data_IF_730747690637
#
_entry.id   IF_730747690637
#
_cell.length_a   1.000
_cell.length_b   1.000
_cell.length_c   1.000
_cell.angle_alpha   90.00
_cell.angle_beta   90.00
_cell.angle_gamma   90.00
#
_symmetry.space_group_name_H-M   'P 1'
#
loop_
_entity.id
_entity.type
_entity.pdbx_description
1 polymer ?
#
# COMPACT_ATOMS: atom_id res chain seq x y z
N UNK A 1 -7.90 1.94 12.82
CA UNK A 1 -7.84 3.04 12.16
C UNK A 1 -5.91 3.24 12.29
N UNK A 2 -5.41 4.07 11.25
CA UNK A 2 -4.03 3.80 10.98
C UNK A 2 -3.60 5.40 10.86
N UNK A 3 -2.69 5.94 11.67
CA UNK A 3 -2.19 7.24 11.29
C UNK A 3 -1.11 7.61 11.89
N UNK A 4 -0.55 8.47 11.24
CA UNK A 4 0.87 9.38 11.59
C UNK A 4 0.36 10.52 11.45
N UNK A 5 1.15 11.19 13.00
CA UNK A 5 1.01 12.64 13.13
C UNK A 5 2.20 13.60 12.00
N UNK A 6 3.08 12.65 12.21
CA UNK A 6 4.38 14.05 11.46
C UNK A 6 4.08 13.98 10.04
N UNK A 7 3.47 12.95 9.35
CA UNK A 7 3.23 12.84 7.84
C UNK A 7 1.19 13.42 7.62
N UNK A 8 0.94 13.44 9.11
CA UNK A 8 -0.83 13.58 8.65
C UNK A 8 -1.07 12.98 7.74
N UNK A 9 -1.02 11.86 7.92
CA UNK A 9 -1.80 10.83 7.19
C UNK A 9 -2.63 9.52 8.02
N UNK A 10 -3.85 8.94 7.63
CA UNK A 10 -4.75 8.31 8.06
C UNK A 10 -4.97 6.92 7.35
N UNK A 11 -5.49 6.08 7.51
CA UNK A 11 -6.38 5.18 6.88
C UNK A 11 -6.60 3.44 7.46
N UNK A 12 -6.97 2.75 6.78
CA UNK A 12 -8.00 1.53 7.44
C UNK A 12 -7.38 0.34 7.10
N UNK A 13 -6.83 -0.43 7.42
CA UNK A 13 -6.41 -1.64 6.92
C UNK A 13 -7.78 -2.54 7.05
N UNK A 14 -7.99 -3.85 6.21
CA UNK A 14 -9.40 -5.05 6.11
C UNK A 14 -8.78 -6.24 7.30
N UNK A 15 -7.25 -6.37 7.16
CA UNK A 15 -6.85 -7.37 7.94
C UNK A 15 -5.43 -7.32 9.10
N UNK A 16 -5.30 -7.32 10.09
CA UNK A 16 -4.43 -7.09 10.92
C UNK A 16 -3.88 -8.46 11.89
N UNK A 17 -3.09 -9.33 11.41
CA UNK A 17 -2.64 -10.49 12.04
C UNK A 17 -1.19 -10.20 12.89
N UNK A 18 -1.46 -10.16 14.34
CA UNK A 18 -0.27 -10.04 15.19
C UNK A 18 0.02 -11.33 15.39
N UNK A 19 1.46 -11.86 15.44
CA UNK A 19 2.65 -13.03 15.91
C UNK A 19 3.62 -12.81 16.87
N UNK A 20 4.06 -12.31 17.84
CA UNK A 20 4.70 -12.19 18.47
C UNK A 20 5.36 -10.79 18.06
N UNK A 21 6.43 -10.21 17.90
CA UNK A 21 7.00 -8.67 16.85
C UNK A 21 6.68 -8.70 15.98
N UNK A 22 5.40 -9.19 15.18
CA UNK A 22 5.71 -9.40 13.99
C UNK A 22 3.91 -8.99 13.52
N UNK A 23 3.71 -8.87 12.08
CA UNK A 23 2.58 -8.67 12.05
C UNK A 23 2.42 -9.15 10.26
N UNK A 24 1.11 -9.65 10.07
CA UNK A 24 0.85 -9.61 8.48
C UNK A 24 -0.37 -8.54 8.01
N UNK A 25 -0.76 -7.80 7.41
CA UNK A 25 -1.43 -7.44 6.92
C UNK A 25 -2.20 -7.54 5.62
N UNK A 26 -3.87 -7.32 5.49
CA UNK A 26 -4.06 -7.29 4.01
C UNK A 26 -5.12 -7.13 3.98
N UNK A 27 -5.60 -6.94 2.90
CA UNK A 27 -6.50 -6.38 2.21
C UNK A 27 -6.77 -6.95 1.13
N UNK A 28 -8.84 -6.75 0.71
CA UNK A 28 -9.59 -7.68 0.13
C UNK A 28 -9.70 -6.62 -0.95
N UNK A 29 -9.46 -7.37 -2.25
CA UNK A 29 -10.22 -6.66 -3.39
C UNK A 29 -11.29 -7.24 -4.03
N UNK A 30 -12.21 -6.45 -4.99
CA UNK A 30 -13.21 -7.37 -5.21
C UNK A 30 -13.24 -6.81 -7.06
N UNK A 31 -12.43 -5.48 -7.26
CA UNK A 31 -12.14 -5.04 -9.01
C UNK A 31 -12.63 -5.90 -9.39
N UNK A 32 -13.00 -5.75 -10.52
CA UNK A 32 -12.93 -6.66 -12.24
C UNK A 32 -11.74 -6.81 -12.82
N UNK A 33 -11.02 -5.58 -12.70
CA UNK A 33 -9.70 -5.88 -13.07
C UNK A 33 -8.47 -5.83 -12.36
N UNK A 34 -7.38 -6.99 -12.93
CA UNK A 34 -6.14 -6.78 -11.54
C UNK A 34 -5.06 -6.77 -12.68
N UNK A 35 -4.10 -6.16 -12.96
CA UNK A 35 -3.05 -6.13 -14.04
C UNK A 35 -2.18 -6.53 -13.00
N UNK A 36 -1.36 -6.63 -13.33
CA UNK A 36 0.44 -6.90 -12.88
C UNK A 36 1.28 -6.13 -13.57
N UNK A 37 0.92 -5.13 -14.56
CA UNK A 37 1.74 -4.51 -15.39
C UNK A 37 1.06 -3.29 -16.26
N UNK A 38 1.81 -2.23 -16.47
CA UNK A 38 0.82 -1.70 -17.90
C UNK A 38 0.95 -2.50 -19.18
N UNK A 39 -0.08 -2.32 -19.96
CA UNK A 39 0.22 -2.95 -21.68
C UNK A 39 0.85 -2.24 -21.99
N UNK A 40 0.70 -0.76 -22.06
CA UNK A 40 1.58 0.54 -22.98
C UNK A 40 2.99 1.21 -21.86
N UNK A 41 3.45 0.12 -20.87
CA UNK A 41 4.48 0.49 -20.09
C UNK A 41 4.58 1.77 -19.31
N UNK A 42 3.07 1.82 -19.16
CA UNK A 42 3.25 3.47 -18.30
C UNK A 42 3.46 3.46 -16.97
N UNK A 43 3.98 4.39 -16.52
CA UNK A 43 4.87 4.36 -15.38
C UNK A 43 3.63 5.15 -14.50
N UNK A 44 4.17 4.70 -13.01
CA UNK A 44 3.66 5.61 -11.60
C UNK A 44 4.03 7.22 -11.83
N UNK A 45 3.94 7.99 -11.03
CA UNK A 45 4.42 9.68 -10.98
C UNK A 45 5.53 9.28 -10.01
N UNK A 46 6.42 10.33 -9.95
CA UNK A 46 7.61 10.31 -9.45
C UNK A 46 6.74 10.73 -7.83
N UNK A 47 7.25 10.35 -6.77
CA UNK A 47 8.77 9.50 -6.09
C UNK A 47 8.90 7.95 -6.76
N UNK A 48 7.47 7.56 -7.79
CA UNK A 48 7.70 5.69 -7.97
C UNK A 48 7.55 5.56 -9.01
N UNK A 49 8.15 6.12 -9.97
CA UNK A 49 8.09 6.64 -11.51
C UNK A 49 8.85 4.93 -12.03
N UNK A 50 9.56 4.49 -10.91
CA UNK A 50 10.07 3.09 -11.25
C UNK A 50 8.73 1.62 -11.76
N UNK A 51 7.87 2.34 -11.08
CA UNK A 51 6.92 1.00 -10.63
C UNK A 51 5.97 1.36 -12.56
N UNK A 52 5.49 0.07 -12.83
CA UNK A 52 4.30 -0.01 -13.72
C UNK A 52 3.09 0.49 -13.27
N UNK A 53 1.88 1.80 -13.91
CA UNK A 53 0.62 1.85 -13.39
C UNK A 53 -0.42 0.23 -13.71
N UNK A 54 -0.30 0.24 -12.68
CA UNK A 54 -1.53 -1.22 -12.69
C UNK A 54 -1.62 -1.04 -11.31
N UNK A 55 -2.83 -2.24 -11.20
CA UNK A 55 -3.52 -2.64 -9.72
C UNK A 55 -2.68 -2.91 -8.48
N UNK A 56 -1.47 -3.63 -8.90
CA UNK A 56 -1.00 -4.61 -8.34
C UNK A 56 -0.04 -3.68 -7.25
N UNK A 57 0.87 -3.03 -8.32
CA UNK A 57 1.60 -2.04 -7.80
C UNK A 57 1.10 -1.13 -6.67
N UNK A 58 -0.23 -0.20 -7.35
CA UNK A 58 -0.97 0.75 -6.60
C UNK A 58 -1.68 -0.12 -5.34
N UNK A 59 -2.21 -0.93 -5.15
CA UNK A 59 -2.80 -2.17 -4.02
C UNK A 59 -1.89 -2.39 -3.48
N UNK A 60 -0.55 -2.59 -3.82
CA UNK A 60 0.70 -3.23 -2.82
C UNK A 60 1.28 -1.84 -1.96
N UNK A 61 1.30 -0.41 -3.02
CA UNK A 61 1.41 0.52 -2.40
C UNK A 61 0.76 1.22 -1.54
N UNK A 62 -0.53 1.30 -1.42
CA UNK A 62 -1.29 1.49 -0.43
C UNK A 62 -1.24 0.23 0.80
N UNK A 63 -1.22 -0.65 0.72
CA UNK A 63 -0.92 -1.36 1.75
C UNK A 63 0.60 -1.69 2.22
N UNK A 64 1.61 -1.49 1.71
CA UNK A 64 2.92 -1.29 2.26
C UNK A 64 2.42 0.30 3.13
N UNK A 65 2.18 1.19 2.92
CA UNK A 65 1.44 2.25 3.76
C UNK A 65 1.25 2.02 4.83
N UNK A 66 -0.19 1.49 4.48
CA UNK A 66 -0.41 0.76 6.27
C UNK A 66 0.62 0.08 6.94
N UNK A 67 1.06 -1.00 6.41
CA UNK A 67 1.79 -1.44 7.19
C UNK A 67 3.13 -0.46 7.80
N UNK A 68 3.70 0.34 7.15
CA UNK A 68 4.69 1.60 7.55
C UNK A 68 3.95 1.95 8.55
N UNK A 69 2.68 2.39 8.16
CA UNK A 69 2.18 3.06 9.99
C UNK A 69 1.86 2.49 11.05
N UNK A 70 1.08 1.12 11.01
CA UNK A 70 1.26 0.03 11.48
C UNK A 70 2.78 -0.33 12.56
N UNK A 71 3.51 -0.24 11.83
CA UNK A 71 5.07 -0.34 12.40
C UNK A 71 5.52 0.49 13.17
N UNK A 72 5.07 1.74 12.64
CA UNK A 72 5.33 3.02 13.57
C UNK A 72 4.36 3.32 14.99
N UNK A 73 3.28 2.24 14.94
CA UNK A 73 2.05 2.87 16.01
C UNK A 73 2.11 1.56 16.78
N UNK A 74 2.39 0.54 16.59
CA UNK A 74 3.01 -0.43 17.00
C UNK A 74 4.12 -1.15 17.76
N UNK A 75 5.32 -0.69 17.09
CA UNK A 75 6.25 -1.53 17.28
C UNK A 75 6.84 -2.45 16.74
N UNK A 76 5.64 -3.34 15.77
CA UNK A 76 6.23 -4.58 15.64
C UNK A 76 6.49 -4.55 14.23
N UNK A 77 7.20 -5.58 13.21
CA UNK A 77 7.59 -5.30 12.23
C UNK A 77 6.45 -6.26 11.22
N UNK A 78 6.70 -5.25 10.25
CA UNK A 78 5.54 -6.02 8.99
C UNK A 78 6.18 -7.43 8.69
N UNK A 79 5.77 -9.10 8.48
CA UNK A 79 6.19 -9.98 8.01
C UNK A 79 5.67 -10.05 6.64
N UNK A 80 4.86 -9.87 6.05
CA UNK A 80 3.73 -10.19 4.92
C UNK A 80 2.93 -8.92 4.76
N UNK A 81 2.55 -8.90 3.43
CA UNK A 81 1.52 -7.81 2.91
C UNK A 81 0.74 -8.38 1.72
N UNK A 82 -0.16 -8.74 2.32
CA UNK A 82 -1.28 -9.86 1.74
C UNK A 82 -2.15 -9.32 0.58
N UNK A 83 -2.54 -9.40 -0.34
CA UNK A 83 -4.17 -8.77 -1.53
C UNK A 83 -4.67 -10.13 -1.44
N UNK A 84 -5.74 -10.22 -0.55
CA UNK A 84 -6.95 -11.06 -0.99
C UNK A 84 -7.80 -10.67 -2.22
N UNK A 85 -7.91 -11.42 -3.06
CA UNK A 85 -8.36 -11.03 -4.48
C UNK A 85 -9.95 -11.50 -4.61
N UNK A 86 -10.88 -11.29 -5.01
CA UNK A 86 -11.92 -12.30 -4.74
C UNK A 86 -12.93 -12.09 -6.34
N UNK A 87 -12.07 -13.00 -7.28
CA UNK A 87 -12.73 -12.68 -8.58
C UNK A 87 -13.86 -13.56 -8.87
N UNK A 88 -14.89 -14.08 -9.31
CA UNK A 88 -16.15 -14.66 -9.59
C UNK A 88 -16.06 -15.69 -8.56
N UNK A 89 -16.37 -16.81 -8.44
CA UNK A 89 -15.71 -17.83 -7.49
C UNK A 89 -14.05 -18.01 -7.08
N UNK A 90 -13.62 -17.52 -7.25
CA UNK A 90 -12.26 -17.82 -6.78
C UNK A 90 -11.95 -17.05 -5.73
N UNK A 91 -11.09 -17.49 -5.16
CA UNK A 91 -10.01 -16.90 -4.10
C UNK A 91 -8.65 -16.80 -3.99
N UNK A 92 -7.95 -15.71 -4.36
CA UNK A 92 -6.81 -15.70 -4.63
C UNK A 92 -6.01 -14.67 -3.83
N UNK A 93 -4.69 -15.23 -3.10
CA UNK A 93 -3.88 -14.57 -2.55
C UNK A 93 -2.63 -14.30 -2.93
N UNK A 94 -1.83 -13.12 -3.32
CA UNK A 94 -1.35 -12.60 -3.73
C UNK A 94 -0.42 -11.98 -2.51
N UNK A 95 0.88 -12.03 -2.73
CA UNK A 95 1.97 -11.72 -1.60
C UNK A 95 2.39 -10.10 -2.32
N UNK A 96 2.41 -9.39 -1.89
CA UNK A 96 3.19 -8.11 -2.26
C UNK A 96 4.60 -7.94 -1.16
N UNK A 97 5.69 -7.42 -1.80
CA UNK A 97 6.35 -7.33 -1.17
C UNK A 97 6.36 -5.80 -0.24
N UNK A 98 6.93 -6.04 0.55
CA UNK A 98 7.09 -4.54 1.61
C UNK A 98 7.88 -3.32 0.82
N UNK A 99 6.68 -2.28 0.27
CA UNK A 99 8.02 -1.53 -0.59
C UNK A 99 7.67 0.05 0.23
N UNK A 100 8.98 -0.87 1.55
CA UNK A 100 8.97 0.19 2.30
C UNK A 100 10.38 1.91 1.98
N UNK A 101 10.87 1.75 1.27
CA UNK A 101 11.36 3.04 0.41
C UNK A 101 10.84 3.73 -0.17
N UNK A 102 9.88 3.00 -1.04
CA UNK A 102 9.01 4.00 -2.00
C UNK A 102 7.47 4.49 -1.03
N UNK A 103 7.31 3.74 -0.06
CA UNK A 103 6.78 4.76 1.02
C UNK A 103 7.32 5.79 1.51
N UNK A 104 8.45 5.77 1.91
CA UNK A 104 9.02 6.94 2.55
C UNK A 104 9.69 7.77 1.88
N UNK A 105 9.44 7.51 0.53
CA UNK A 105 9.96 8.64 -0.77
C UNK A 105 8.55 9.40 -0.77
N UNK A 106 7.41 8.97 -0.95
CA UNK A 106 6.16 9.10 -1.07
C UNK A 106 6.00 10.18 0.09
N UNK A 107 6.06 9.66 1.35
CA UNK A 107 5.53 10.84 2.85
C UNK A 107 6.90 11.64 2.39
N UNK A 108 7.70 11.88 1.83
CA UNK A 108 8.62 13.14 2.33
C UNK A 108 8.17 13.70 1.09
N UNK A 109 8.02 13.25 0.04
CA UNK A 109 7.24 14.04 -0.82
C UNK A 109 6.30 14.54 -0.92
N UNK A 110 5.42 14.37 -0.01
CA UNK A 110 3.97 14.93 0.57
C UNK A 110 4.91 15.88 1.84
N UNK A 111 5.31 15.81 2.54
CA UNK A 111 6.04 16.47 3.34
C UNK A 111 6.41 18.10 3.09
N UNK A 112 7.26 17.87 1.41
CA UNK A 112 7.75 18.89 0.88
C UNK A 112 6.87 19.68 0.28
N UNK A 113 5.63 19.54 -0.28
CA UNK A 113 4.71 19.80 -0.56
C UNK A 113 3.91 20.76 0.25
N UNK A 114 3.88 20.37 0.92
CA UNK A 114 2.79 21.13 2.13
C UNK A 114 1.29 20.65 2.39
N UNK A 115 1.10 19.23 1.25
CA UNK A 115 -0.20 18.59 0.65
C UNK A 115 -0.65 17.80 2.09
N UNK A 116 -1.62 17.94 2.38
CA UNK A 116 -2.19 16.66 3.49
C UNK A 116 -2.69 15.69 2.51
N UNK A 117 -1.97 14.63 2.38
CA UNK A 117 -3.25 13.68 1.37
C UNK A 117 -3.34 12.53 1.84
N UNK A 118 -4.37 12.18 2.11
CA UNK A 118 -5.51 11.16 2.75
C UNK A 118 -4.72 9.54 2.28
N UNK A 119 -4.54 8.79 2.83
CA UNK A 119 -3.97 7.77 1.99
C UNK A 119 -4.70 7.07 1.12
N UNK A 120 -6.00 7.13 0.88
CA UNK A 120 -6.70 7.10 -0.35
C UNK A 120 -6.58 7.98 -1.62
N UNK A 121 -5.77 8.32 -1.64
CA UNK A 121 -5.30 9.34 -2.59
C UNK A 121 -3.64 8.64 -3.54
N UNK A 122 -3.64 7.03 -3.01
CA UNK A 122 -2.06 7.05 -3.79
C UNK A 122 -2.44 6.91 -5.32
N UNK A 123 -3.91 6.46 -5.92
CA UNK A 123 -4.65 6.65 -6.55
C UNK A 123 -3.90 7.80 -8.03
N UNK A 124 -3.81 8.68 -7.14
CA UNK A 124 -3.12 10.07 -7.85
C UNK A 124 -1.86 10.01 -8.10
N UNK A 125 -1.47 8.70 -7.90
CA UNK A 125 0.28 8.37 -8.48
C UNK A 125 0.29 7.62 -9.70
N UNK A 126 -1.44 7.07 -10.35
CA UNK A 126 -1.27 6.66 -11.29
C UNK A 126 -1.49 7.89 -12.82
#
# INVERSE_FOLDING_TARGET
>A
LLYDEEYSVAGTADLIYEHKHEFTIGDFKTNKQFRFSSPYSERLKDPVSHLHNCEFNLYGLQLSLYAYLYEKMSGKRCRKCVIFYLQDDRFVSYHINYMKAEVEAILASMQKSGAKVPVNNIEKLA
#
